data_IF_946645746599
#
_entry.id   IF_946645746599
#
_cell.length_a   1.000
_cell.length_b   1.000
_cell.length_c   1.000
_cell.angle_alpha   90.00
_cell.angle_beta   90.00
_cell.angle_gamma   90.00
#
_symmetry.space_group_name_H-M   'P 1'
#
loop_
_entity.id
_entity.type
_entity.pdbx_description
1 polymer ?
#
# COMPACT_ATOMS: atom_id res chain seq x y z
N UNK A 1 62.68 18.92 21.08
CA UNK A 1 60.88 19.69 20.77
C UNK A 1 60.43 19.55 19.61
N UNK A 2 60.83 20.70 18.71
CA UNK A 2 60.13 21.24 17.39
C UNK A 2 60.01 19.91 16.39
N UNK A 3 60.63 18.66 16.60
CA UNK A 3 60.16 17.77 15.72
C UNK A 3 59.10 16.97 15.94
N UNK A 4 59.07 16.30 16.95
CA UNK A 4 57.84 16.35 17.92
C UNK A 4 55.76 16.98 18.01
N UNK A 5 56.35 18.28 17.60
CA UNK A 5 55.58 19.19 17.79
C UNK A 5 54.53 19.31 16.09
N UNK A 6 55.66 18.79 15.00
CA UNK A 6 55.61 18.84 13.59
C UNK A 6 54.88 18.05 13.56
N UNK A 7 55.73 16.90 14.17
CA UNK A 7 54.78 15.37 13.62
C UNK A 7 52.95 15.47 14.05
N UNK A 8 53.16 15.72 15.32
CA UNK A 8 51.60 15.46 15.60
C UNK A 8 50.90 16.36 14.94
N UNK A 9 50.80 17.51 14.44
CA UNK A 9 50.65 18.50 13.44
C UNK A 9 50.23 17.66 12.19
N UNK A 10 51.39 17.47 11.54
CA UNK A 10 51.02 16.26 10.49
C UNK A 10 49.65 15.27 10.39
N UNK A 11 50.34 14.12 11.84
CA UNK A 11 48.96 13.18 12.09
C UNK A 11 47.93 13.96 12.55
N UNK A 12 47.29 15.03 13.12
CA UNK A 12 46.22 15.54 13.44
C UNK A 12 45.53 15.64 12.12
N UNK A 13 46.36 16.65 10.93
CA UNK A 13 45.47 16.89 10.13
C UNK A 13 45.46 15.57 9.23
N UNK A 14 46.10 14.65 9.06
CA UNK A 14 45.58 13.38 8.77
C UNK A 14 44.66 12.88 8.97
N UNK A 15 44.67 12.42 10.48
CA UNK A 15 43.29 12.47 11.15
C UNK A 15 42.28 13.05 10.74
N UNK A 16 41.90 14.05 11.17
CA UNK A 16 41.23 15.44 10.50
C UNK A 16 40.36 15.30 9.27
N UNK A 17 41.38 14.94 8.37
CA UNK A 17 40.79 14.37 6.79
C UNK A 17 39.95 13.43 6.46
N UNK A 18 40.44 11.90 7.37
CA UNK A 18 39.95 10.88 7.23
C UNK A 18 38.73 10.94 8.24
N UNK A 19 38.41 11.64 9.16
CA UNK A 19 37.43 12.47 10.02
C UNK A 19 36.41 12.87 9.39
N UNK A 20 36.68 13.59 8.36
CA UNK A 20 36.01 14.69 7.49
C UNK A 20 35.51 13.61 6.34
N UNK A 21 36.88 12.61 5.61
CA UNK A 21 35.63 11.62 4.53
C UNK A 21 34.62 10.64 5.07
N UNK A 22 34.88 10.33 6.45
CA UNK A 22 34.02 9.38 7.34
C UNK A 22 32.58 10.06 7.98
N UNK A 23 32.84 11.38 7.92
CA UNK A 23 31.31 12.22 7.74
C UNK A 23 31.08 12.58 6.84
N UNK A 24 31.54 12.96 5.25
CA UNK A 24 30.61 12.68 4.04
C UNK A 24 30.22 11.72 3.73
N UNK A 25 30.60 10.46 4.09
CA UNK A 25 29.95 9.11 3.66
C UNK A 25 29.14 8.89 4.41
N UNK A 26 29.05 9.16 5.85
CA UNK A 26 27.95 8.76 6.85
C UNK A 26 26.59 9.96 6.46
N UNK A 27 27.00 11.14 6.10
CA UNK A 27 26.06 11.97 5.76
C UNK A 27 25.03 11.14 4.31
N UNK A 28 26.07 10.78 3.53
CA UNK A 28 25.47 10.96 2.09
C UNK A 28 24.73 8.99 2.12
N UNK A 29 24.96 8.26 3.25
CA UNK A 29 24.52 7.21 3.48
C UNK A 29 23.28 7.54 4.32
N UNK A 30 23.22 8.37 5.10
CA UNK A 30 22.00 9.00 5.61
C UNK A 30 20.74 9.52 4.92
N UNK A 31 21.14 10.65 3.79
CA UNK A 31 20.74 10.83 2.74
C UNK A 31 19.69 9.86 2.11
N UNK A 32 20.97 8.89 1.64
CA UNK A 32 20.20 7.82 1.04
C UNK A 32 19.20 6.80 1.73
N UNK A 33 19.54 6.92 3.09
CA UNK A 33 18.64 5.95 3.62
C UNK A 33 17.25 6.50 3.53
N UNK A 34 16.96 7.89 4.03
CA UNK A 34 16.16 9.10 4.05
C UNK A 34 15.19 8.73 2.68
N UNK A 35 15.90 8.74 1.81
CA UNK A 35 15.31 8.46 0.35
C UNK A 35 14.39 7.58 0.23
N UNK A 36 15.09 6.17 0.95
CA UNK A 36 14.26 4.91 0.38
C UNK A 36 13.58 4.78 1.59
N UNK A 37 13.84 5.52 2.87
CA UNK A 37 12.41 5.20 3.87
C UNK A 37 11.19 5.81 3.20
N UNK A 38 11.35 7.34 2.35
CA UNK A 38 10.30 7.60 1.90
C UNK A 38 9.51 7.08 0.33
N UNK A 39 10.42 6.52 -0.09
CA UNK A 39 9.95 5.94 -0.79
C UNK A 39 9.19 4.18 -0.88
N UNK A 40 9.99 3.76 0.30
CA UNK A 40 9.16 2.83 0.71
C UNK A 40 7.41 2.82 0.88
N UNK A 41 7.58 3.97 1.99
CA UNK A 41 6.57 4.84 2.78
C UNK A 41 5.42 5.23 1.33
N UNK A 42 5.64 5.82 0.33
CA UNK A 42 4.60 5.81 -0.65
C UNK A 42 4.26 4.90 -1.39
N UNK A 43 4.94 3.61 -1.24
CA UNK A 43 5.09 1.96 -2.08
C UNK A 43 4.08 1.73 -0.80
N UNK A 44 4.23 1.86 0.22
CA UNK A 44 2.98 1.13 1.30
C UNK A 44 2.10 1.91 1.28
N UNK A 45 1.68 3.16 0.79
CA UNK A 45 0.76 3.91 0.72
C UNK A 45 -0.12 3.42 -0.17
N UNK A 46 0.47 2.92 -1.10
CA UNK A 46 -0.05 2.31 -2.52
C UNK A 46 -0.78 0.94 -2.50
N UNK A 47 -0.23 0.31 -1.05
CA UNK A 47 -0.66 -1.29 -1.10
C UNK A 47 -2.27 -1.27 0.30
N UNK A 48 -2.40 -0.09 0.63
CA UNK A 48 -3.45 0.00 1.46
C UNK A 48 -5.14 -0.06 1.12
N UNK A 49 -6.08 -0.31 1.28
CA UNK A 49 -7.43 -0.34 0.59
C UNK A 49 -7.59 1.00 -0.02
N UNK A 50 -8.19 0.38 -0.98
CA UNK A 50 -8.44 1.00 -2.09
C UNK A 50 -9.29 2.60 -1.82
N UNK A 51 -10.49 2.23 -0.34
CA UNK A 51 -11.23 3.23 -0.20
C UNK A 51 -10.74 3.43 1.31
N UNK A 52 -9.32 2.29 1.86
CA UNK A 52 -8.49 3.49 3.26
C UNK A 52 -7.56 5.11 3.04
N UNK A 53 -7.41 5.11 1.46
CA UNK A 53 -6.45 5.83 1.29
C UNK A 53 -6.90 7.57 0.64
N UNK A 54 -8.51 7.33 0.95
CA UNK A 54 -9.44 8.52 -0.08
C UNK A 54 -10.29 8.88 1.66
N UNK A 55 -10.08 10.40 1.36
CA UNK A 55 -11.38 10.60 2.60
C UNK A 55 -10.81 11.23 3.96
N UNK A 56 -11.72 12.06 4.71
CA UNK A 56 -11.01 12.57 5.96
C UNK A 56 -11.46 11.35 7.11
N UNK A 57 -10.53 11.27 8.49
CA UNK A 57 -10.73 10.96 9.34
C UNK A 57 -12.00 10.79 10.53
N UNK A 58 -12.50 10.09 10.57
CA UNK A 58 -13.90 10.26 11.33
C UNK A 58 -13.70 9.74 13.41
N UNK A 59 -14.08 10.23 14.03
CA UNK A 59 -14.24 9.83 15.09
C UNK A 59 -14.20 8.12 15.35
N UNK A 60 -14.07 7.48 16.33
CA UNK A 60 -13.99 6.20 16.71
C UNK A 60 -15.32 6.06 17.76
N UNK A 61 -16.17 5.34 17.10
CA UNK A 61 -17.35 5.07 18.10
C UNK A 61 -17.03 3.25 18.55
N UNK A 62 -16.93 3.73 19.79
CA UNK A 62 -16.85 2.23 20.57
C UNK A 62 -17.67 1.34 20.57
N UNK A 63 -18.69 1.58 21.03
CA UNK A 63 -19.43 0.62 20.55
C UNK A 63 -20.45 0.22 19.01
N UNK A 64 -20.22 0.97 18.32
CA UNK A 64 -20.33 0.34 16.90
C UNK A 64 -19.66 -0.12 16.13
N UNK A 65 -18.11 0.57 16.62
CA UNK A 65 -16.76 -0.30 15.71
C UNK A 65 -16.17 -0.90 15.83
N UNK A 66 -16.53 -1.25 17.44
CA UNK A 66 -15.45 -2.50 18.15
C UNK A 66 -15.82 -4.32 17.81
N UNK A 67 -16.61 -4.19 17.13
CA UNK A 67 -17.43 -5.33 16.52
C UNK A 67 -16.85 -5.70 15.13
N UNK A 68 -17.13 -4.43 14.40
CA UNK A 68 -16.29 -4.90 13.16
C UNK A 68 -15.26 -4.68 13.11
N UNK A 69 -14.25 -3.98 13.46
CA UNK A 69 -13.15 -4.00 13.63
C UNK A 69 -12.81 -5.06 14.33
N UNK A 70 -13.10 -6.09 15.07
CA UNK A 70 -12.97 -7.51 15.22
C UNK A 70 -13.45 -8.63 14.72
N UNK A 71 -13.78 -8.41 13.93
CA UNK A 71 -14.43 -9.04 12.66
C UNK A 71 -13.45 -8.82 11.64
N UNK A 72 -12.99 -7.49 11.28
CA UNK A 72 -12.05 -7.04 9.83
C UNK A 72 -10.71 -8.03 10.61
N UNK A 73 -10.32 -7.76 12.33
CA UNK A 73 -9.35 -7.99 12.45
C UNK A 73 -8.92 -9.67 12.48
N UNK A 74 -9.99 -10.42 12.76
CA UNK A 74 -10.01 -12.11 12.86
C UNK A 74 -9.88 -12.52 11.46
N UNK A 75 -10.58 -11.66 9.95
CA UNK A 75 -10.81 -11.58 8.53
C UNK A 75 -9.35 -11.56 8.19
N UNK A 76 -8.55 -10.72 8.51
CA UNK A 76 -7.31 -10.30 8.03
C UNK A 76 -6.35 -11.36 8.37
N UNK A 77 -6.38 -12.14 9.62
CA UNK A 77 -5.98 -13.44 9.98
C UNK A 77 -5.91 -14.74 9.24
N UNK A 78 -7.05 -14.63 9.43
CA UNK A 78 -7.34 -15.95 7.89
C UNK A 78 -7.28 -15.66 6.59
N UNK A 79 -7.36 -14.13 5.80
CA UNK A 79 -6.77 -14.10 5.05
C UNK A 79 -5.44 -14.19 4.78
N UNK A 80 -4.85 -14.07 5.57
CA UNK A 80 -3.38 -13.95 5.76
C UNK A 80 -2.51 -15.58 5.36
N UNK A 81 -3.86 -16.52 6.03
CA UNK A 81 -3.28 -17.63 5.81
C UNK A 81 -3.44 -18.70 4.39
N UNK A 82 -4.17 -17.52 3.66
CA UNK A 82 -4.70 -17.82 1.93
C UNK A 82 -3.48 -17.29 0.69
N UNK A 83 -2.91 -16.71 1.55
CA UNK A 83 -2.03 -15.60 0.84
C UNK A 83 -1.47 -16.33 -0.40
N UNK A 84 -1.02 -17.54 -0.50
CA UNK A 84 -0.30 -17.96 -1.49
C UNK A 84 -1.29 -18.59 -2.49
N UNK A 85 -2.43 -19.26 -1.90
CA UNK A 85 -3.41 -20.00 -2.96
C UNK A 85 -4.02 -18.71 -3.78
N UNK A 86 -4.06 -17.92 -3.08
CA UNK A 86 -4.73 -16.33 -3.82
C UNK A 86 -4.03 -15.81 -5.00
N UNK A 87 -3.02 -15.59 -4.47
CA UNK A 87 -1.96 -15.33 -5.64
C UNK A 87 -1.47 -16.20 -6.79
N UNK A 88 -1.49 -17.58 -6.60
CA UNK A 88 -1.38 -18.36 -7.39
C UNK A 88 -2.74 -18.69 -7.96
N UNK A 89 -4.05 -18.68 -7.56
CA UNK A 89 -5.18 -18.56 -8.16
C UNK A 89 -5.84 -17.16 -9.16
N UNK A 90 -4.90 -15.65 -8.83
CA UNK A 90 -4.61 -14.91 -9.38
C UNK A 90 -3.34 -14.51 -10.55
N UNK A 91 -2.97 -16.04 -10.36
CA UNK A 91 -1.81 -15.94 -11.89
C UNK A 91 -0.51 -14.80 -11.38
N UNK A 92 0.12 -14.22 -9.96
CA UNK A 92 0.60 -13.19 -9.88
C UNK A 92 1.74 -14.05 -9.24
N UNK A 93 1.91 -15.26 -8.90
CA UNK A 93 3.31 -15.60 -8.26
C UNK A 93 4.30 -15.79 -9.23
N UNK A 94 3.93 -16.28 -11.22
CA UNK A 94 4.76 -16.15 -11.35
C UNK A 94 5.24 -14.94 -12.36
N UNK A 95 4.42 -13.32 -12.32
CA UNK A 95 4.52 -12.43 -12.88
C UNK A 95 6.13 -11.44 -12.75
N UNK A 96 6.60 -11.21 -13.60
CA UNK A 96 7.72 -10.45 -13.37
C UNK A 96 8.40 -8.97 -14.11
N UNK A 97 6.78 -8.85 -14.91
CA UNK A 97 7.05 -7.71 -15.84
C UNK A 97 5.28 -6.80 -14.94
N UNK A 98 5.50 -5.54 -15.16
CA UNK A 98 4.72 -4.49 -15.04
C UNK A 98 3.16 -5.29 -15.23
N UNK A 99 1.89 -5.08 -14.44
CA UNK A 99 0.45 -5.84 -14.78
C UNK A 99 -0.19 -5.28 -14.24
N UNK A 100 -1.69 -4.59 -14.71
CA UNK A 100 -2.23 -4.33 -14.25
C UNK A 100 -3.90 -4.68 -14.81
N UNK A 101 -5.03 -5.43 -13.96
CA UNK A 101 -6.03 -5.69 -14.72
C UNK A 101 -6.93 -5.82 -13.73
N UNK A 102 -8.61 -5.66 -14.20
CA UNK A 102 -9.36 -5.74 -12.97
C UNK A 102 -10.34 -6.64 -14.21
N UNK A 103 -11.46 -7.65 -13.68
CA UNK A 103 -12.09 -8.47 -13.90
C UNK A 103 -13.46 -8.63 -13.03
N UNK A 104 -14.46 -9.10 -13.26
CA UNK A 104 -15.76 -9.56 -12.20
C UNK A 104 -15.60 -11.32 -12.70
N UNK A 105 -15.79 -11.47 -11.31
CA UNK A 105 -16.35 -13.13 -10.77
C UNK A 105 -17.03 -13.57 -10.43
N UNK A 106 -17.95 -14.51 -11.01
CA UNK A 106 -19.42 -14.88 -11.00
C UNK A 106 -19.53 -15.71 -9.74
N UNK A 107 -19.62 -15.38 -8.56
CA UNK A 107 -19.78 -16.41 -7.41
C UNK A 107 -21.10 -16.64 -6.79
N UNK A 108 -21.67 -17.71 -5.96
CA UNK A 108 -22.83 -17.77 -5.28
C UNK A 108 -23.25 -16.61 -4.47
N UNK A 109 -22.39 -15.80 -4.20
CA UNK A 109 -22.87 -14.88 -3.57
C UNK A 109 -23.31 -13.13 -4.26
N UNK A 110 -22.83 -13.23 -5.35
CA UNK A 110 -22.80 -12.66 -6.54
C UNK A 110 -21.48 -12.38 -7.01
N UNK A 111 -21.40 -11.61 -8.23
CA UNK A 111 -20.06 -10.43 -8.67
C UNK A 111 -19.36 -10.08 -7.79
N UNK A 112 -18.03 -10.45 -7.84
CA UNK A 112 -16.51 -10.27 -7.46
C UNK A 112 -15.76 -9.63 -8.18
N UNK A 113 -15.89 -7.82 -7.74
CA UNK A 113 -14.24 -7.38 -8.53
C UNK A 113 -13.14 -7.81 -8.34
N UNK A 114 -12.37 -8.42 -8.88
CA UNK A 114 -10.77 -8.64 -8.82
C UNK A 114 -10.15 -7.66 -9.40
N UNK A 115 -9.14 -6.99 -8.83
CA UNK A 115 -8.03 -6.50 -9.44
C UNK A 115 -6.67 -7.18 -9.33
N UNK A 116 -5.93 -6.55 -9.84
CA UNK A 116 -4.53 -7.35 -9.82
C UNK A 116 -3.58 -6.49 -10.52
N UNK A 117 -2.51 -5.96 -9.54
CA UNK A 117 -1.47 -5.36 -10.49
C UNK A 117 -0.09 -6.13 -9.55
N UNK A 118 0.70 -5.46 -10.53
CA UNK A 118 2.27 -6.05 -10.59
C UNK A 118 3.34 -4.88 -10.80
N UNK A 119 3.97 -3.60 -9.69
CA UNK A 119 4.73 -2.75 -10.28
C UNK A 119 6.27 -3.08 -9.89
N UNK A 120 7.00 -3.03 -10.89
CA UNK A 120 8.85 -2.72 -10.30
C UNK A 120 9.07 -1.03 -10.12
N UNK A 121 9.68 -1.53 -8.76
CA UNK A 121 10.23 -0.17 -8.40
C UNK A 121 11.42 -0.34 -8.10
N UNK A 122 12.44 0.91 -8.16
CA UNK A 122 13.64 1.20 -8.46
C UNK A 122 14.15 1.23 -6.75
N UNK A 123 13.64 0.53 -6.12
CA UNK A 123 14.23 0.49 -4.42
C UNK A 123 15.00 -1.11 -4.13
N UNK A 124 16.14 -1.41 -3.40
CA UNK A 124 16.19 -2.12 -2.94
C UNK A 124 15.47 -2.48 -1.32
N UNK A 125 14.76 -3.59 -1.34
CA UNK A 125 13.70 -3.91 -0.31
C UNK A 125 15.14 -5.35 0.78
N UNK A 126 15.87 -3.99 1.46
CA UNK A 126 16.77 -4.42 2.48
C UNK A 126 15.58 -5.16 3.68
N UNK A 127 15.62 -6.52 3.55
CA UNK A 127 14.95 -7.54 4.45
C UNK A 127 15.93 -7.35 6.01
N UNK A 128 15.34 -6.49 6.60
CA UNK A 128 16.70 -6.32 7.73
C UNK A 128 15.81 -6.24 9.16
N UNK A 129 14.42 -6.73 9.37
CA UNK A 129 13.50 -7.39 10.17
C UNK A 129 13.50 -8.72 10.25
N UNK A 130 13.75 -8.97 11.78
CA UNK A 130 13.54 -10.71 12.40
C UNK A 130 12.10 -10.93 11.94
N UNK A 131 12.39 -12.17 11.06
CA UNK A 131 11.07 -13.39 10.66
C UNK A 131 9.84 -13.16 12.07
N UNK A 132 8.90 -13.17 11.75
CA UNK A 132 8.06 -13.94 12.34
C UNK A 132 7.05 -12.45 13.81
N UNK A 133 5.26 -12.71 13.35
CA UNK A 133 4.58 -11.66 14.36
C UNK A 133 4.69 -10.83 13.35
N UNK A 134 2.94 -10.37 13.77
CA UNK A 134 2.10 -9.02 12.85
C UNK A 134 3.26 -8.04 13.09
N UNK A 135 3.47 -7.26 12.29
CA UNK A 135 4.59 -5.77 12.79
C UNK A 135 4.12 -5.05 13.18
N UNK A 136 2.78 -5.08 12.47
CA UNK A 136 1.40 -3.58 13.08
C UNK A 136 0.56 -4.14 12.28
N UNK A 137 -0.42 -3.50 13.78
CA UNK A 137 -1.97 -3.69 12.99
C UNK A 137 -2.30 -2.16 13.36
N UNK A 138 -2.63 -1.43 11.93
CA UNK A 138 -3.83 -0.48 12.13
C UNK A 138 -5.05 -0.77 11.80
N UNK A 139 -5.92 -0.02 12.59
CA UNK A 139 -7.63 0.14 12.29
C UNK A 139 -7.92 1.89 12.31
N UNK A 140 -8.67 2.25 11.16
CA UNK A 140 -8.98 3.39 10.46
C UNK A 140 -10.37 3.55 10.71
N UNK A 141 -11.02 4.63 10.62
CA UNK A 141 -11.87 4.80 10.32
C UNK A 141 -12.30 6.48 9.39
N UNK A 142 -13.03 6.12 8.16
CA UNK A 142 -13.16 7.53 7.54
C UNK A 142 -14.67 7.51 6.74
N UNK A 143 -14.41 8.82 6.50
CA UNK A 143 -15.38 9.31 4.97
C UNK A 143 -15.13 9.30 4.16
N UNK A 144 -15.46 8.84 2.85
CA UNK A 144 -15.38 9.17 1.59
C UNK A 144 -16.78 9.85 1.53
N UNK A 145 -16.43 11.06 0.39
CA UNK A 145 -17.74 11.65 -0.22
C UNK A 145 -17.45 11.94 -1.52
N UNK A 146 -18.13 11.14 -2.56
CA UNK A 146 -18.25 11.42 -3.90
C UNK A 146 -19.27 12.21 -4.55
N UNK A 147 -18.83 12.41 -5.41
CA UNK A 147 -20.34 12.85 -6.23
C UNK A 147 -21.04 12.00 -7.31
N UNK A 148 -22.10 11.64 -7.00
CA UNK A 148 -22.96 10.75 -7.50
C UNK A 148 -23.20 11.37 -9.84
N UNK A 149 -23.68 10.32 -9.75
CA UNK A 149 -23.37 10.23 -11.47
C UNK A 149 -24.08 11.16 -12.29
N UNK A 150 -25.15 11.74 -10.82
CA UNK A 150 -25.97 13.62 -11.66
C UNK A 150 -25.95 14.45 -11.39
N UNK A 151 -24.17 14.72 -10.90
CA UNK A 151 -23.59 15.76 -10.56
C UNK A 151 -24.12 16.45 -9.43
N UNK A 152 -25.19 16.00 -8.76
CA UNK A 152 -26.48 16.82 -7.86
C UNK A 152 -26.04 16.54 -6.85
N UNK A 153 -25.76 14.90 -6.28
CA UNK A 153 -25.69 14.15 -5.27
C UNK A 153 -24.97 13.90 -5.05
N UNK A 154 -24.70 13.39 -3.58
CA UNK A 154 -23.90 13.49 -3.08
C UNK A 154 -23.26 12.20 -2.20
N UNK A 155 -22.84 10.94 -2.75
CA UNK A 155 -22.99 10.15 -1.51
C UNK A 155 -21.49 9.68 -0.88
N UNK A 156 -22.02 9.51 0.89
CA UNK A 156 -20.80 9.55 1.36
C UNK A 156 -21.01 7.15 1.96
N UNK A 157 -19.46 7.28 2.18
CA UNK A 157 -19.23 6.02 2.67
C UNK A 157 -18.35 6.32 3.29
N UNK A 158 -19.31 5.50 4.78
CA UNK A 158 -18.44 5.40 6.18
C UNK A 158 -17.77 4.08 6.05
N UNK A 159 -16.04 4.04 5.90
CA UNK A 159 -15.20 3.16 5.78
C UNK A 159 -14.42 2.44 6.94
N UNK A 160 -14.72 1.37 7.35
CA UNK A 160 -13.77 1.11 8.26
C UNK A 160 -12.53 -0.31 7.88
N UNK A 161 -11.34 0.09 8.61
CA UNK A 161 -10.46 -0.95 7.60
C UNK A 161 -9.98 -1.43 8.80
N UNK A 162 -9.11 -2.83 8.55
CA UNK A 162 -8.06 -3.21 9.47
C UNK A 162 -7.34 -3.54 8.23
N UNK A 163 -5.83 -3.48 8.61
CA UNK A 163 -5.17 -3.56 7.73
C UNK A 163 -3.12 -4.22 8.82
N UNK A 164 -3.17 -5.83 8.49
CA UNK A 164 -1.96 -6.17 8.95
C UNK A 164 -0.90 -6.01 8.04
N UNK A 165 0.42 -5.67 9.23
CA UNK A 165 1.99 -6.17 8.30
C UNK A 165 2.62 -7.79 8.92
N UNK A 166 2.50 -8.39 7.92
CA UNK A 166 3.81 -9.35 8.34
C UNK A 166 5.26 -9.45 7.53
N UNK A 167 5.73 -10.14 7.69
CA UNK A 167 7.43 -9.51 7.61
C UNK A 167 7.77 -11.16 7.63
N UNK A 168 8.26 -11.92 6.46
CA UNK A 168 8.39 -13.40 6.26
C UNK A 168 10.44 -13.08 5.65
N UNK A 169 10.74 -14.15 5.34
CA UNK A 169 12.27 -14.48 5.12
C UNK A 169 12.11 -13.55 3.34
N UNK A 170 12.61 -12.51 3.35
CA UNK A 170 12.97 -11.94 1.99
C UNK A 170 11.77 -10.88 1.49
N UNK A 171 10.58 -10.98 1.85
CA UNK A 171 9.45 -10.08 1.25
C UNK A 171 8.41 -9.45 2.84
N UNK A 172 7.94 -8.66 2.56
CA UNK A 172 7.01 -7.96 3.28
C UNK A 172 5.53 -7.84 2.99
N UNK A 173 4.52 -8.41 4.09
CA UNK A 173 3.16 -8.58 3.39
C UNK A 173 2.20 -7.72 3.96
N UNK A 174 1.22 -7.38 3.22
CA UNK A 174 0.10 -6.15 3.68
C UNK A 174 -1.13 -7.42 3.54
N UNK A 175 -2.02 -7.06 4.34
CA UNK A 175 -3.08 -7.90 4.45
C UNK A 175 -4.48 -6.92 5.23
N UNK A 176 -5.50 -6.97 4.16
CA UNK A 176 -6.59 -5.79 4.62
C UNK A 176 -8.05 -6.16 4.59
N UNK A 177 -8.98 -6.31 5.36
CA UNK A 177 -10.29 -6.16 5.38
C UNK A 177 -10.80 -4.75 5.59
N UNK A 178 -12.06 -4.48 4.87
CA UNK A 178 -12.50 -3.15 4.94
C UNK A 178 -14.10 -3.14 4.33
N UNK A 179 -14.79 -2.50 5.59
CA UNK A 179 -16.12 -2.40 5.21
C UNK A 179 -16.80 -1.32 4.86
N UNK A 180 -17.27 -0.98 4.08
CA UNK A 180 -17.79 0.28 3.61
C UNK A 180 -19.51 0.53 3.59
N UNK A 181 -20.04 1.46 4.37
CA UNK A 181 -21.26 1.56 4.63
C UNK A 181 -21.97 3.25 3.61
N UNK A 182 -22.30 2.85 2.53
CA UNK A 182 -23.16 3.61 1.37
C UNK A 182 -24.40 4.23 2.18
N UNK A 183 -24.73 5.25 2.46
CA UNK A 183 -25.75 5.86 3.08
C UNK A 183 -27.20 5.21 2.92
N UNK A 184 -27.15 4.26 3.86
CA UNK A 184 -28.45 3.46 3.40
C UNK A 184 -28.93 2.42 2.88
N UNK A 185 -27.84 2.22 1.24
CA UNK A 185 -28.42 1.74 -0.15
C UNK A 185 -27.96 0.23 -0.14
N UNK A 186 -26.59 0.52 0.18
CA UNK A 186 -25.61 -0.65 -0.24
C UNK A 186 -24.14 -0.91 0.75
N UNK A 187 -23.87 -1.88 1.01
CA UNK A 187 -22.70 -2.06 1.82
C UNK A 187 -21.34 -2.84 0.71
N UNK A 188 -20.36 -2.51 1.00
CA UNK A 188 -18.72 -2.90 0.36
C UNK A 188 -18.04 -3.59 1.13
N UNK A 189 -17.72 -4.76 0.93
CA UNK A 189 -16.70 -5.10 1.23
C UNK A 189 -15.23 -5.28 0.68
N UNK A 190 -14.64 -4.47 1.04
CA UNK A 190 -12.95 -5.06 0.60
C UNK A 190 -11.48 -6.05 1.27
N UNK A 191 -11.21 -6.79 0.83
CA UNK A 191 -10.15 -7.58 0.96
C UNK A 191 -9.03 -7.79 0.05
N UNK A 192 -7.77 -7.59 0.57
CA UNK A 192 -6.75 -7.60 -0.42
C UNK A 192 -5.75 -8.02 0.34
N UNK A 193 -4.75 -7.90 -0.49
CA UNK A 193 -3.51 -8.68 -0.02
C UNK A 193 -1.80 -7.77 -0.82
N UNK A 194 -1.16 -7.61 -0.28
CA UNK A 194 0.05 -6.69 -1.08
C UNK A 194 1.12 -7.41 -0.77
N UNK A 195 2.27 -7.63 -1.55
CA UNK A 195 3.53 -8.05 -1.35
C UNK A 195 4.30 -6.83 -2.13
N UNK A 196 5.41 -7.03 -1.47
CA UNK A 196 6.87 -6.74 -1.58
C UNK A 196 8.16 -7.62 -1.27
N UNK A 197 8.74 -7.68 -2.67
CA UNK A 197 9.85 -8.69 -2.22
C UNK A 197 11.00 -8.18 -3.17
N UNK A 198 11.96 -8.23 -3.19
CA UNK A 198 13.51 -8.00 -4.17
C UNK A 198 13.39 -8.90 -5.03
N UNK A 199 13.75 -8.68 -6.35
CA UNK A 199 13.79 -9.23 -7.48
C UNK A 199 14.81 -9.64 -7.80
N UNK A 200 15.56 -10.58 -8.23
CA UNK A 200 17.03 -11.00 -8.43
C UNK A 200 17.56 -9.94 -9.88
N UNK A 201 16.81 -9.23 -9.94
CA UNK A 201 17.31 -8.56 -11.04
C UNK A 201 17.68 -6.60 -10.71
N UNK A 202 18.93 -6.28 -11.24
CA UNK A 202 19.26 -4.59 -10.96
C UNK A 202 19.21 -4.16 -12.52
N UNK A 203 18.54 -2.74 -12.34
CA UNK A 203 18.53 -1.99 -13.28
C UNK A 203 19.00 -0.85 -13.10
N UNK A 204 20.44 -0.59 -14.01
CA UNK A 204 21.35 0.83 -13.94
C UNK A 204 21.61 0.40 -12.37
N UNK A 205 22.57 -0.81 -11.64
CA UNK A 205 23.05 -1.08 -10.62
C UNK A 205 22.21 -0.25 -9.42
N UNK A 206 21.23 -0.70 -9.66
CA UNK A 206 19.65 -0.41 -8.37
C UNK A 206 18.98 -1.52 -8.57
N UNK A 207 19.14 -2.10 -7.14
CA UNK A 207 17.85 -3.33 -7.18
C UNK A 207 16.65 -3.19 -6.95
N UNK A 208 15.94 -4.10 -7.89
CA UNK A 208 14.56 -4.01 -7.62
C UNK A 208 13.66 -4.52 -6.79
N UNK A 209 12.33 -3.78 -6.35
CA UNK A 209 11.57 -4.38 -5.71
C UNK A 209 10.60 -4.63 -6.73
N UNK A 210 9.45 -6.17 -6.44
CA UNK A 210 8.30 -6.42 -7.05
C UNK A 210 7.29 -5.83 -5.85
N UNK A 211 6.28 -5.10 -6.54
CA UNK A 211 5.06 -4.93 -5.71
C UNK A 211 4.31 -5.30 -6.19
N UNK A 212 3.75 -6.59 -5.92
CA UNK A 212 2.35 -7.51 -5.73
C UNK A 212 1.00 -6.87 -5.61
N UNK A 213 -0.10 -6.98 -5.92
CA UNK A 213 -1.54 -6.57 -5.33
C UNK A 213 -2.46 -7.09 -5.68
N UNK A 214 -3.17 -7.96 -4.94
CA UNK A 214 -4.87 -8.35 -5.15
C UNK A 214 -5.78 -8.04 -4.26
N UNK A 215 -6.98 -7.49 -5.04
CA UNK A 215 -7.80 -7.00 -4.40
C UNK A 215 -9.46 -7.61 -5.02
N UNK A 216 -10.13 -7.85 -3.38
CA UNK A 216 -11.39 -8.52 -4.16
C UNK A 216 -12.68 -7.49 -3.23
N UNK A 217 -13.30 -6.74 -4.15
CA UNK A 217 -14.68 -6.18 -3.64
C UNK A 217 -15.94 -7.09 -3.81
N UNK A 218 -16.58 -6.93 -2.86
CA UNK A 218 -18.17 -7.28 -3.56
C UNK A 218 -18.88 -6.28 -3.02
N UNK A 219 -20.37 -5.83 -3.20
CA UNK A 219 -21.29 -5.34 -2.60
C UNK A 219 -22.38 -5.87 -2.48
N UNK A 220 -23.44 -5.55 -1.30
CA UNK A 220 -24.19 -6.44 -0.68
C UNK A 220 -25.24 -5.47 -0.47
N UNK A 221 -26.64 -5.47 -1.05
CA UNK A 221 -27.87 -4.79 -0.70
C UNK A 221 -28.01 -5.06 0.82
N UNK A 222 -28.50 -3.66 1.36
CA UNK A 222 -29.35 -3.35 2.89
C UNK A 222 -30.85 -3.77 2.59
N UNK A 223 -31.21 -3.49 1.85
CA UNK A 223 -32.76 -3.69 1.28
C UNK A 223 -33.53 -4.50 0.38
N UNK A 224 -34.53 -5.08 0.52
CA UNK A 224 -35.45 -5.99 -0.69
C UNK A 224 -36.08 -5.05 -1.68
N UNK A 225 -36.07 -3.53 -1.30
CA UNK A 225 -36.96 -2.05 -2.20
C UNK A 225 -36.80 -1.65 -3.37
N UNK A 226 -37.22 -1.99 -4.30
CA UNK A 226 -37.22 -1.61 -5.96
C UNK A 226 -36.12 -1.51 -6.96
N UNK A 227 -35.93 -2.60 -7.31
CA UNK A 227 -35.05 -2.97 -8.71
C UNK A 227 -34.48 -1.98 -9.48
N UNK A 228 -35.52 -0.57 -9.53
CA UNK A 228 -34.79 0.10 -10.95
C UNK A 228 -33.57 1.27 -10.24
N UNK A 229 -33.64 1.87 -9.07
CA UNK A 229 -32.43 2.35 -8.49
C UNK A 229 -31.11 1.52 -8.29
N UNK A 230 -31.05 0.38 -8.47
CA UNK A 230 -29.95 -0.51 -7.59
C UNK A 230 -29.02 -1.02 -8.29
N UNK A 231 -29.24 -1.10 -9.91
CA UNK A 231 -28.37 -1.57 -11.13
C UNK A 231 -27.43 0.41 -10.98
N UNK A 232 -28.12 1.07 -10.91
CA UNK A 232 -27.03 1.98 -11.15
C UNK A 232 -26.39 2.40 -9.35
N UNK A 233 -26.66 2.19 -8.37
CA UNK A 233 -25.99 2.13 -7.74
C UNK A 233 -24.61 0.72 -7.22
N UNK A 234 -25.33 0.06 -7.72
CA UNK A 234 -23.88 -1.07 -8.40
C UNK A 234 -22.75 -0.44 -9.29
N UNK A 235 -23.09 -0.09 -10.47
CA UNK A 235 -22.58 0.76 -11.43
C UNK A 235 -21.87 1.79 -10.98
N UNK A 236 -22.59 2.63 -10.20
CA UNK A 236 -21.63 3.93 -9.37
C UNK A 236 -20.75 3.55 -8.22
N UNK A 237 -20.85 2.47 -7.81
CA UNK A 237 -19.77 2.15 -7.06
C UNK A 237 -18.32 1.36 -7.89
N UNK A 238 -19.03 0.40 -8.76
CA UNK A 238 -17.64 -0.55 -9.85
C UNK A 238 -17.22 0.82 -10.20
N UNK A 239 -17.76 1.72 -11.16
CA UNK A 239 -17.36 2.92 -11.59
C UNK A 239 -16.45 3.75 -10.77
N UNK A 240 -16.72 3.67 -9.65
CA UNK A 240 -15.85 4.55 -8.42
C UNK A 240 -14.54 3.57 -7.93
N UNK A 241 -14.62 2.50 -7.64
CA UNK A 241 -13.52 1.56 -7.89
C UNK A 241 -12.44 1.59 -8.63
N UNK A 242 -12.62 1.23 -10.08
CA UNK A 242 -12.51 1.75 -11.22
C UNK A 242 -11.53 3.36 -11.09
N UNK A 243 -12.32 4.20 -10.77
CA UNK A 243 -11.59 5.92 -11.03
C UNK A 243 -10.36 5.92 -9.62
N UNK A 244 -10.94 5.48 -8.37
CA UNK A 244 -9.83 5.50 -7.32
C UNK A 244 -8.48 4.42 -7.66
N UNK A 245 -9.04 3.05 -8.48
CA UNK A 245 -7.30 2.56 -8.78
C UNK A 245 -6.52 3.40 -10.05
N UNK A 246 -7.05 4.10 -10.28
CA UNK A 246 -6.48 4.87 -11.54
C UNK A 246 -6.12 6.00 -10.70
N UNK A 247 -6.54 6.55 -9.95
CA UNK A 247 -6.37 8.01 -9.41
C UNK A 247 -4.89 7.55 -8.60
N UNK A 248 -4.67 6.14 -8.04
CA UNK A 248 -3.92 5.54 -7.39
C UNK A 248 -2.42 5.51 -8.20
N UNK A 249 -2.85 5.23 -9.31
CA UNK A 249 -2.03 4.63 -10.46
C UNK A 249 -1.09 6.20 -10.52
N UNK A 250 -2.24 7.25 -10.83
CA UNK A 250 -1.37 8.30 -10.94
C UNK A 250 -0.11 8.82 -9.96
N UNK A 251 -1.11 8.78 -8.79
CA UNK A 251 -0.16 8.83 -8.06
C UNK A 251 1.11 8.37 -7.25
N UNK A 252 1.29 7.07 -7.62
CA UNK A 252 2.79 6.48 -7.84
C UNK A 252 3.33 6.72 -9.00
N UNK A 253 2.75 7.19 -10.20
CA UNK A 253 3.25 7.41 -11.31
C UNK A 253 4.54 8.88 -11.03
N UNK A 254 2.89 9.98 -10.46
CA UNK A 254 3.87 11.10 -10.30
C UNK A 254 4.70 11.36 -9.34
N UNK A 255 4.73 10.25 -7.85
CA UNK A 255 5.75 10.30 -6.82
C UNK A 255 7.11 9.54 -7.24
N UNK A 256 7.24 8.79 -8.21
CA UNK A 256 8.53 8.44 -8.96
C UNK A 256 8.36 8.93 -9.73
N UNK A 257 7.71 10.18 -10.61
CA UNK A 257 8.54 10.98 -11.43
C UNK A 257 9.15 12.18 -10.84
N UNK A 258 8.41 12.73 -9.65
CA UNK A 258 9.09 13.66 -9.23
C UNK A 258 10.68 13.64 -8.51
N UNK A 259 10.93 12.08 -7.63
CA UNK A 259 11.92 11.89 -7.70
C UNK A 259 12.88 11.41 -8.54
N UNK A 260 12.80 10.73 -10.29
CA UNK A 260 13.78 10.82 -11.12
C UNK A 260 14.17 12.26 -11.70
N UNK A 261 13.10 13.55 -11.38
CA UNK A 261 13.77 14.70 -11.66
C UNK A 261 14.62 15.67 -10.19
N UNK A 262 14.29 14.56 -9.20
CA UNK A 262 15.35 14.97 -8.07
C UNK A 262 16.64 14.60 -8.30
N UNK A 263 16.80 13.05 -8.75
CA UNK A 263 18.13 12.35 -9.02
C UNK A 263 18.68 13.31 -9.86
N UNK A 264 18.21 13.97 -10.87
CA UNK A 264 18.44 14.74 -11.96
C UNK A 264 19.47 15.72 -11.75
N UNK A 265 19.32 16.71 -9.99
CA UNK A 265 19.38 18.24 -9.62
C UNK A 265 20.37 17.81 -9.34
N UNK A 266 20.65 16.59 -8.83
CA UNK A 266 22.22 16.33 -8.26
C UNK A 266 23.16 15.46 -8.36
#
# INVERSE_FOLDING_TARGET
>A
MKRRTLRARAENLQQRSKLQRSVDQAMLLESMLQLYQGQKRRVEASLLPTLGAVGRNLPYDGLKDAEILQTLSRSVDENYTKLEQVFQAAGLEKVRTEMNDAKVLETEGGGVLQIRAVALQPFGLKAGLKLGKASRVIALKREIVLRGCDDATLQSCTIRVVLKKFVESGREIHVWDAFGDWSQAVSTREYGWGIMAPLDVTMNGVDITSVKNCVFMTSSKLSEGKLNGDLAAEHSVANLYKQIMQDRRRVIETALLDQALRKRIY
#
